data_IF_973288512459
#
_entry.id   IF_973288512459
#
_cell.length_a   1.000
_cell.length_b   1.000
_cell.length_c   1.000
_cell.angle_alpha   90.00
_cell.angle_beta   90.00
_cell.angle_gamma   90.00
#
_symmetry.space_group_name_H-M   'P 1'
#
loop_
_entity.id
_entity.type
_entity.pdbx_description
1 polymer ?
#
# COMPACT_ATOMS: atom_id res chain seq x y z
N UNK A 1 -19.20 13.29 -17.64
CA UNK A 1 -20.25 12.66 -16.74
C UNK A 1 -19.59 13.85 -15.36
N UNK A 2 -20.51 14.64 -14.65
CA UNK A 2 -20.11 15.06 -13.23
C UNK A 2 -19.58 13.84 -12.15
N UNK A 3 -18.66 13.83 -11.45
CA UNK A 3 -17.86 12.98 -10.60
C UNK A 3 -19.09 12.64 -9.72
N UNK A 4 -19.40 13.57 -8.95
CA UNK A 4 -20.93 12.69 -7.74
C UNK A 4 -21.91 11.59 -8.73
N UNK A 5 -21.72 11.88 -10.05
CA UNK A 5 -23.00 11.36 -10.56
C UNK A 5 -22.31 9.61 -11.37
N UNK A 6 -20.68 9.83 -10.75
CA UNK A 6 -20.38 8.73 -11.90
C UNK A 6 -20.45 7.35 -10.88
N UNK A 7 -20.54 7.15 -9.45
CA UNK A 7 -20.66 6.23 -8.54
C UNK A 7 -22.19 5.99 -8.55
N UNK A 8 -23.47 6.69 -8.62
CA UNK A 8 -24.78 6.19 -8.43
C UNK A 8 -24.97 5.79 -9.82
N UNK A 9 -24.33 6.10 -11.18
CA UNK A 9 -24.74 5.74 -12.21
C UNK A 9 -24.47 4.55 -12.92
N UNK A 10 -22.88 4.49 -12.33
CA UNK A 10 -21.85 3.15 -13.13
C UNK A 10 -22.79 2.01 -13.45
N UNK A 11 -23.68 1.45 -12.99
CA UNK A 11 -23.56 0.31 -13.02
C UNK A 11 -25.39 0.60 -14.19
N UNK A 12 -25.92 1.45 -14.03
CA UNK A 12 -26.88 1.74 -14.93
C UNK A 12 -26.11 2.47 -16.50
N UNK A 13 -25.30 3.17 -16.70
CA UNK A 13 -24.24 3.52 -18.33
C UNK A 13 -23.51 2.11 -18.43
N UNK A 14 -23.58 1.01 -17.85
CA UNK A 14 -22.58 -0.22 -18.26
C UNK A 14 -23.62 -0.81 -18.48
N UNK A 15 -24.88 -0.58 -17.89
CA UNK A 15 -25.74 -1.53 -18.61
C UNK A 15 -26.90 -0.95 -20.02
N UNK A 16 -26.80 0.56 -19.82
CA UNK A 16 -26.99 1.36 -21.31
C UNK A 16 -26.19 0.78 -22.35
N UNK A 17 -25.26 0.91 -22.26
CA UNK A 17 -23.90 0.43 -22.99
C UNK A 17 -23.71 -1.29 -24.00
N UNK A 18 -24.12 -2.09 -23.00
CA UNK A 18 -23.61 -3.54 -22.68
C UNK A 18 -25.05 -4.31 -23.10
N UNK A 19 -26.32 -3.89 -22.10
CA UNK A 19 -27.06 -4.54 -22.33
C UNK A 19 -26.98 -5.82 -21.38
N UNK A 20 -25.98 -5.59 -20.53
CA UNK A 20 -25.86 -6.59 -18.72
C UNK A 20 -25.83 -6.06 -18.15
N UNK A 21 -26.66 -6.25 -17.12
CA UNK A 21 -26.57 -5.90 -15.46
C UNK A 21 -25.38 -5.86 -14.56
N UNK A 22 -25.13 -4.79 -13.94
CA UNK A 22 -23.75 -4.60 -13.78
C UNK A 22 -23.94 -3.94 -12.04
N UNK A 23 -23.06 -4.85 -11.35
CA UNK A 23 -22.90 -4.02 -9.84
C UNK A 23 -21.56 -3.99 -10.16
N UNK A 24 -21.08 -2.89 -9.33
CA UNK A 24 -19.58 -2.49 -8.07
C UNK A 24 -19.59 -1.70 -7.05
N UNK A 25 -18.53 -2.72 -6.92
CA UNK A 25 -18.10 -3.12 -5.41
C UNK A 25 -16.41 -2.06 -5.24
N UNK A 26 -16.62 -1.65 -4.32
CA UNK A 26 -15.61 -0.84 -4.02
C UNK A 26 -15.02 -1.40 -2.83
N UNK A 27 -13.09 -1.54 -2.89
CA UNK A 27 -12.53 -2.53 -1.48
C UNK A 27 -12.59 -1.07 -0.36
N UNK A 28 -12.72 -1.82 0.87
CA UNK A 28 -12.77 -1.03 2.09
C UNK A 28 -11.37 -0.98 2.52
N UNK A 29 -11.25 0.09 4.04
CA UNK A 29 -9.95 0.62 3.90
C UNK A 29 -9.22 -0.90 4.98
N UNK A 30 -9.48 -1.58 5.10
CA UNK A 30 -8.72 -2.62 5.50
C UNK A 30 -8.24 -3.54 4.74
N UNK A 31 -8.90 -3.72 3.10
CA UNK A 31 -8.91 -5.01 2.21
C UNK A 31 -10.05 -6.33 2.64
N UNK A 32 -10.24 -5.74 3.63
CA UNK A 32 -11.09 -7.51 3.91
C UNK A 32 -12.58 -7.35 3.26
N UNK A 33 -13.06 -6.45 2.79
CA UNK A 33 -14.71 -6.20 1.90
C UNK A 33 -14.78 -6.00 1.44
N UNK A 34 -15.77 -6.08 0.09
CA UNK A 34 -15.82 -5.59 -1.20
C UNK A 34 -17.34 -4.93 -0.62
N UNK A 35 -17.21 -3.66 -0.58
CA UNK A 35 -18.47 -2.38 -0.16
C UNK A 35 -19.53 -2.49 -1.47
N UNK A 36 -20.22 -2.64 -1.86
CA UNK A 36 -21.22 -2.53 -2.88
C UNK A 36 -21.91 -0.73 -2.83
N UNK A 37 -21.72 -0.27 -4.29
CA UNK A 37 -22.50 1.06 -4.40
C UNK A 37 -23.88 0.97 -4.44
N UNK A 38 -24.53 0.22 -4.84
CA UNK A 38 -26.01 0.11 -4.39
C UNK A 38 -25.93 -0.15 -2.55
N UNK A 39 -26.68 0.56 -2.53
CA UNK A 39 -26.75 0.27 -0.73
C UNK A 39 -27.60 -1.39 -0.36
N UNK A 40 -28.03 -1.51 -1.58
CA UNK A 40 -29.32 -2.81 -1.35
C UNK A 40 -28.62 -4.48 -1.25
N UNK A 41 -27.32 -4.05 -2.06
CA UNK A 41 -26.20 -5.13 -2.56
C UNK A 41 -25.81 -5.74 -0.79
N UNK A 42 -25.51 -6.59 -0.48
CA UNK A 42 -24.56 -7.55 0.28
C UNK A 42 -23.22 -7.24 0.19
N UNK A 43 -22.63 -7.07 1.65
CA UNK A 43 -21.19 -7.01 1.47
C UNK A 43 -20.65 -8.01 1.58
N UNK A 44 -19.60 -8.03 0.66
CA UNK A 44 -18.70 -9.62 -0.03
C UNK A 44 -17.49 -9.64 0.62
N UNK A 45 -17.29 -10.67 1.49
CA UNK A 45 -15.66 -10.83 2.07
C UNK A 45 -14.87 -11.37 0.92
N UNK A 46 -13.75 -10.45 0.93
CA UNK A 46 -12.36 -10.89 0.41
C UNK A 46 -12.17 -12.55 0.13
N UNK A 47 -11.73 -12.94 1.57
CA UNK A 47 -11.09 -14.16 1.86
C UNK A 47 -12.83 -15.01 1.18
N UNK A 48 -12.45 -16.39 0.82
CA UNK A 48 -13.29 -17.41 0.17
C UNK A 48 -14.28 -17.45 -0.46
N UNK A 49 -14.08 -16.28 -1.36
CA UNK A 49 -15.29 -16.04 -1.99
C UNK A 49 -14.69 -15.50 -3.84
N UNK A 50 -15.73 -16.43 -4.79
CA UNK A 50 -15.28 -15.90 -6.05
C UNK A 50 -14.92 -14.48 -6.72
N UNK A 51 -15.72 -13.61 -6.09
CA UNK A 51 -15.27 -12.34 -5.85
C UNK A 51 -14.42 -11.71 -5.60
N UNK A 52 -13.90 -12.14 -4.07
CA UNK A 52 -12.71 -11.90 -3.56
C UNK A 52 -11.46 -12.49 -4.44
N UNK A 53 -11.99 -13.61 -4.89
CA UNK A 53 -10.09 -14.01 -5.51
C UNK A 53 -10.30 -13.34 -6.67
N UNK A 54 -11.50 -13.31 -7.68
CA UNK A 54 -10.95 -12.20 -8.49
C UNK A 54 -10.08 -10.54 -8.57
N UNK A 55 -10.65 -9.81 -6.99
CA UNK A 55 -9.75 -9.01 -6.69
C UNK A 55 -8.58 -9.38 -6.44
N UNK A 56 -8.53 -10.58 -5.63
CA UNK A 56 -6.83 -10.89 -4.90
C UNK A 56 -5.87 -11.22 -5.91
N UNK A 57 -6.28 -12.03 -6.80
CA UNK A 57 -5.53 -12.42 -7.86
C UNK A 57 -5.41 -11.67 -9.31
N UNK A 58 -6.16 -10.72 -9.16
CA UNK A 58 -6.49 -9.52 -10.37
C UNK A 58 -7.04 -10.34 -11.65
N UNK A 59 -7.23 -11.05 -11.69
CA UNK A 59 -8.09 -11.98 -12.67
C UNK A 59 -9.81 -12.12 -12.98
N UNK A 60 -10.04 -12.34 -14.36
CA UNK A 60 -11.72 -12.08 -14.46
C UNK A 60 -12.26 -13.55 -13.84
N UNK A 61 -12.96 -13.71 -13.11
CA UNK A 61 -13.47 -15.17 -12.64
C UNK A 61 -14.86 -15.17 -13.05
N UNK A 62 -15.00 -16.54 -13.53
CA UNK A 62 -16.66 -16.84 -13.84
C UNK A 62 -17.29 -17.82 -12.76
N UNK A 63 -18.30 -16.82 -12.24
CA UNK A 63 -18.93 -17.50 -10.79
C UNK A 63 -19.40 -19.08 -11.60
N UNK A 64 -20.10 -19.85 -10.19
CA UNK A 64 -20.77 -20.37 -10.45
C UNK A 64 -22.43 -19.98 -11.05
N UNK A 65 -23.18 -19.10 -10.74
CA UNK A 65 -24.21 -18.74 -11.74
C UNK A 65 -24.00 -18.00 -12.87
N UNK A 66 -22.48 -18.11 -13.43
CA UNK A 66 -22.58 -17.34 -14.53
C UNK A 66 -22.05 -16.13 -14.88
N UNK A 67 -22.24 -15.14 -13.45
CA UNK A 67 -21.45 -14.16 -13.76
C UNK A 67 -20.61 -13.79 -13.92
N UNK A 68 -19.46 -12.43 -14.49
CA UNK A 68 -18.20 -12.27 -14.66
C UNK A 68 -17.93 -11.52 -13.67
N UNK A 69 -16.92 -11.26 -12.86
CA UNK A 69 -15.75 -10.72 -11.77
C UNK A 69 -15.00 -10.16 -12.40
N UNK A 70 -14.48 -8.80 -12.90
CA UNK A 70 -13.62 -8.33 -13.34
C UNK A 70 -12.98 -7.43 -12.19
N UNK A 71 -11.66 -7.22 -12.43
CA UNK A 71 -10.73 -6.22 -11.14
C UNK A 71 -10.65 -4.98 -11.75
N UNK A 72 -11.33 -3.96 -10.87
CA UNK A 72 -10.79 -2.31 -10.99
C UNK A 72 -9.44 -2.19 -10.52
N UNK A 73 -8.45 -2.08 -11.36
CA UNK A 73 -7.18 -1.98 -10.92
C UNK A 73 -6.88 -0.54 -12.25
N UNK A 74 -5.51 0.15 -11.46
CA UNK A 74 -5.14 1.03 -12.17
C UNK A 74 -3.53 1.12 -11.57
N UNK A 75 -2.53 1.11 -12.22
CA UNK A 75 -1.06 0.48 -12.38
C UNK A 75 -1.06 0.13 -11.08
N UNK A 76 -1.64 -1.69 -10.68
CA UNK A 76 -1.66 -2.37 -9.81
C UNK A 76 -2.33 -1.71 -8.61
N UNK A 77 -2.94 -0.40 -8.45
CA UNK A 77 -3.70 -0.36 -7.40
C UNK A 77 -4.87 -1.17 -7.39
N UNK A 78 -5.85 -1.40 -6.62
CA UNK A 78 -7.11 -1.96 -6.53
C UNK A 78 -7.87 -1.28 -5.87
N UNK A 79 -9.04 -0.89 -6.94
CA UNK A 79 -9.82 -0.37 -6.15
C UNK A 79 -11.08 -0.65 -5.52
N UNK A 80 -11.58 -2.09 -6.68
CA UNK A 80 -12.38 -2.51 -6.45
C UNK A 80 -12.80 -3.98 -7.40
N UNK A 81 -14.36 -4.19 -7.76
CA UNK A 81 -14.57 -4.85 -8.80
C UNK A 81 -15.80 -4.17 -9.21
N UNK A 82 -15.76 -4.58 -10.74
CA UNK A 82 -16.74 -4.85 -11.32
C UNK A 82 -17.96 -6.27 -11.64
N UNK A 83 -18.93 -6.51 -11.09
CA UNK A 83 -19.99 -7.73 -11.43
C UNK A 83 -20.57 -7.70 -12.48
N UNK A 84 -20.19 -8.54 -13.94
CA UNK A 84 -21.32 -8.45 -14.86
C UNK A 84 -22.54 -9.65 -14.91
N UNK A 85 -23.19 -8.93 -14.71
CA UNK A 85 -24.49 -10.34 -14.34
C UNK A 85 -25.16 -11.60 -15.75
N UNK A 86 -24.07 -12.12 -16.49
CA UNK A 86 -24.18 -11.99 -17.70
C UNK A 86 -25.01 -13.88 -17.09
N UNK A 87 -25.67 -14.16 -18.54
CA UNK A 87 -26.68 -15.44 -18.50
C UNK A 87 -26.04 -16.66 -19.12
N UNK A 88 -25.05 -16.29 -20.55
CA UNK A 88 -24.18 -16.76 -21.21
C UNK A 88 -22.99 -16.69 -21.34
N UNK A 89 -22.29 -18.08 -21.33
CA UNK A 89 -20.50 -17.81 -21.05
C UNK A 89 -20.36 -16.91 -22.38
N UNK A 90 -19.44 -15.91 -21.59
CA UNK A 90 -18.61 -14.86 -22.67
C UNK A 90 -17.30 -15.73 -23.28
N UNK A 91 -17.19 -15.44 -24.73
CA UNK A 91 -16.03 -15.70 -25.56
C UNK A 91 -15.07 -14.79 -24.69
N UNK A 92 -13.68 -14.49 -25.39
CA UNK A 92 -12.21 -14.10 -25.24
C UNK A 92 -12.43 -12.40 -25.70
N UNK A 93 -12.82 -12.72 -26.94
CA UNK A 93 -13.45 -10.85 -27.66
C UNK A 93 -14.32 -10.50 -26.75
N UNK A 94 -15.72 -10.74 -25.72
CA UNK A 94 -16.30 -10.09 -25.20
C UNK A 94 -15.33 -9.75 -23.97
N UNK A 95 -14.53 -10.88 -23.43
CA UNK A 95 -13.94 -10.95 -21.93
C UNK A 95 -12.80 -9.72 -21.74
N UNK A 96 -12.13 -9.70 -22.93
CA UNK A 96 -11.20 -8.64 -23.35
C UNK A 96 -11.91 -7.00 -23.52
N UNK A 97 -13.12 -6.91 -24.21
CA UNK A 97 -13.66 -5.60 -24.42
C UNK A 97 -14.56 -5.35 -22.75
N UNK A 98 -14.88 -6.55 -22.20
CA UNK A 98 -14.86 -6.08 -20.61
C UNK A 98 -14.04 -5.62 -19.68
N UNK A 99 -12.80 -6.33 -19.96
CA UNK A 99 -11.77 -5.67 -19.34
C UNK A 99 -11.44 -4.69 -19.24
N UNK A 100 -11.44 -4.21 -21.00
CA UNK A 100 -10.97 -2.70 -20.98
C UNK A 100 -12.20 -1.48 -20.34
N UNK A 101 -13.38 -2.38 -20.17
CA UNK A 101 -14.82 -1.41 -19.80
C UNK A 101 -14.01 -1.26 -17.99
N UNK A 102 -13.92 -2.29 -17.76
CA UNK A 102 -13.42 -2.41 -16.44
C UNK A 102 -12.38 -1.47 -16.08
N UNK A 103 -11.32 -1.34 -16.78
CA UNK A 103 -10.43 -0.55 -16.76
C UNK A 103 -10.19 1.09 -17.23
N UNK A 104 -11.32 1.23 -17.78
CA UNK A 104 -11.76 2.96 -18.14
C UNK A 104 -12.70 3.10 -16.98
N UNK A 105 -13.93 2.41 -15.83
CA UNK A 105 -14.42 2.35 -15.37
C UNK A 105 -13.34 2.48 -14.10
N UNK A 106 -11.92 2.09 -13.46
CA UNK A 106 -11.56 2.01 -12.41
C UNK A 106 -10.43 3.60 -12.67
N UNK A 107 -10.23 4.17 -13.98
CA UNK A 107 -9.89 5.27 -14.03
C UNK A 107 -10.52 6.32 -13.74
N UNK A 108 -12.01 6.29 -13.97
CA UNK A 108 -12.82 7.35 -14.08
C UNK A 108 -13.08 7.37 -12.68
N UNK A 109 -13.39 6.24 -11.57
CA UNK A 109 -12.98 5.82 -9.90
C UNK A 109 -11.99 7.05 -9.61
N UNK A 110 -11.01 6.80 -10.04
CA UNK A 110 -10.14 7.27 -9.46
C UNK A 110 -9.79 8.97 -9.92
N UNK A 111 -10.30 9.38 -10.69
CA UNK A 111 -10.17 10.84 -10.77
C UNK A 111 -11.45 11.57 -10.18
N UNK A 112 -12.82 10.94 -10.31
CA UNK A 112 -13.69 11.25 -9.31
C UNK A 112 -13.31 11.48 -7.21
N UNK A 113 -12.44 9.85 -7.08
CA UNK A 113 -12.32 10.21 -5.69
C UNK A 113 -11.45 11.51 -5.39
N UNK A 114 -10.78 12.42 -6.48
CA UNK A 114 -9.97 13.41 -6.19
C UNK A 114 -11.21 14.80 -5.87
N UNK A 115 -12.19 14.38 -6.49
CA UNK A 115 -13.22 15.65 -6.47
C UNK A 115 -14.73 15.17 -5.66
N UNK A 116 -14.84 14.53 -5.07
CA UNK A 116 -16.47 13.86 -4.60
C UNK A 116 -15.49 12.63 -3.54
N UNK A 117 -15.92 12.78 -2.17
CA UNK A 117 -16.19 12.02 -0.27
C UNK A 117 -16.74 11.02 -0.98
N UNK A 118 -17.79 10.42 -1.89
CA UNK A 118 -18.60 9.09 -1.81
C UNK A 118 -17.73 8.14 -1.88
N UNK A 119 -16.55 8.01 -3.08
CA UNK A 119 -15.71 6.90 -2.59
C UNK A 119 -15.22 6.62 -1.19
N UNK A 120 -14.95 7.35 -0.52
CA UNK A 120 -14.26 7.54 0.95
C UNK A 120 -15.08 6.88 1.89
N UNK A 121 -16.15 7.70 1.79
CA UNK A 121 -17.72 7.54 2.54
C UNK A 121 -17.86 5.26 2.68
N UNK A 122 -18.29 5.37 1.28
CA UNK A 122 -18.10 3.59 1.14
C UNK A 122 -17.53 3.01 1.89
N UNK A 123 -16.22 3.16 1.05
CA UNK A 123 -15.31 2.33 1.77
C UNK A 123 -15.09 2.26 3.43
N UNK A 124 -15.60 3.06 4.25
CA UNK A 124 -15.37 3.34 5.50
C UNK A 124 -16.59 2.53 5.75
N UNK A 125 -16.08 1.67 6.84
CA UNK A 125 -16.90 0.21 7.53
C UNK A 125 -17.14 0.77 8.98
N UNK A 126 -16.34 1.85 9.69
CA UNK A 126 -16.61 2.49 10.80
C UNK A 126 -15.80 3.83 10.89
N UNK A 127 -16.26 4.65 11.56
CA UNK A 127 -15.35 5.85 11.67
C UNK A 127 -14.16 6.17 12.09
N UNK A 128 -13.65 7.34 10.99
CA UNK A 128 -12.00 7.19 11.27
C UNK A 128 -12.03 8.28 12.73
N UNK A 129 -10.64 8.25 13.41
CA UNK A 129 -10.44 9.14 14.27
C UNK A 129 -9.93 10.27 13.28
N UNK A 130 -9.64 11.32 13.83
CA UNK A 130 -9.50 12.74 13.10
C UNK A 130 -7.70 11.96 12.61
N UNK A 131 -6.81 11.75 13.19
CA UNK A 131 -5.83 11.35 13.48
C UNK A 131 -5.61 10.47 12.07
N UNK A 132 -6.39 8.92 11.66
CA UNK A 132 -6.32 8.38 10.64
C UNK A 132 -7.11 9.18 9.52
N UNK A 133 -8.02 9.67 9.15
CA UNK A 133 -8.01 10.76 8.41
C UNK A 133 -6.61 11.56 7.43
N UNK A 134 -6.11 12.35 8.49
CA UNK A 134 -4.94 12.48 7.88
C UNK A 134 -4.07 11.80 7.69
N UNK A 135 -4.13 10.84 8.25
CA UNK A 135 -2.84 9.53 7.49
C UNK A 135 -3.19 8.76 6.19
N UNK A 136 -4.68 8.82 6.09
CA UNK A 136 -5.13 8.37 4.87
C UNK A 136 -4.80 9.52 3.56
N UNK A 137 -5.08 10.99 4.00
CA UNK A 137 -5.19 11.47 2.95
C UNK A 137 -3.62 11.98 2.60
N UNK A 138 -2.29 11.17 3.44
CA UNK A 138 -1.03 11.45 3.53
C UNK A 138 -0.46 10.05 2.34
N UNK A 139 -1.22 8.42 2.72
CA UNK A 139 -0.58 7.65 1.86
C UNK A 139 -0.85 7.97 0.49
N UNK A 140 0.14 7.28 -0.26
CA UNK A 140 0.18 6.97 -1.32
C UNK A 140 -1.19 6.24 -1.92
N UNK A 141 -0.97 6.09 -3.01
CA UNK A 141 -1.90 4.39 -3.90
C UNK A 141 -1.13 3.31 -3.09
N UNK A 142 -2.10 2.38 -2.97
CA UNK A 142 -1.62 1.17 -1.84
C UNK A 142 -0.84 0.41 -2.80
N UNK A 143 -0.43 0.36 -4.21
CA UNK A 143 0.09 -0.58 -4.98
C UNK A 143 0.79 0.28 -5.94
N UNK A 144 2.02 -0.21 -6.55
CA UNK A 144 2.48 0.49 -8.12
C UNK A 144 3.25 -0.94 -9.04
N UNK A 145 2.83 -1.22 -10.29
CA UNK A 145 3.36 -1.95 -11.11
C UNK A 145 3.93 -1.56 -12.04
N UNK A 146 5.09 -1.69 -12.68
CA UNK A 146 5.74 -1.58 -13.80
C UNK A 146 6.43 -2.75 -14.13
N UNK A 147 7.15 -2.61 -15.17
CA UNK A 147 7.96 -3.97 -16.17
C UNK A 147 8.94 -4.12 -15.47
N UNK A 148 9.13 -2.69 -14.36
CA UNK A 148 10.89 -3.61 -13.33
C UNK A 148 10.44 -3.62 -12.03
N UNK A 149 9.37 -3.68 -11.38
CA UNK A 149 9.08 -3.57 -10.59
C UNK A 149 7.73 -3.89 -9.84
N UNK A 150 7.02 -4.67 -8.97
CA UNK A 150 5.35 -4.49 -8.53
C UNK A 150 5.61 -4.04 -6.70
N UNK A 151 5.55 -2.80 -6.32
CA UNK A 151 5.01 -2.73 -4.84
C UNK A 151 3.93 -2.55 -4.40
N UNK A 152 3.72 -2.98 -3.05
CA UNK A 152 2.36 -2.64 -2.71
C UNK A 152 2.50 -2.35 -1.13
N UNK A 153 1.82 -1.56 -0.07
CA UNK A 153 2.11 -0.82 0.79
C UNK A 153 0.56 -0.82 1.71
N UNK A 154 0.53 -1.12 2.99
CA UNK A 154 -0.47 -1.39 3.84
C UNK A 154 -0.17 -1.18 5.00
N UNK A 155 -1.30 -0.02 5.57
CA UNK A 155 -1.24 0.48 7.17
C UNK A 155 -2.45 0.09 7.91
N UNK A 156 -2.09 -0.42 9.42
CA UNK A 156 -3.03 -1.18 9.90
C UNK A 156 -2.32 -0.97 11.37
N UNK A 157 -3.43 -0.28 12.60
CA UNK A 157 -5.14 -0.41 12.09
C UNK A 157 -5.40 0.90 11.69
N UNK A 158 -6.47 0.92 10.54
CA UNK A 158 -6.83 1.40 9.68
C UNK A 158 -7.74 2.83 10.45
N UNK A 159 -8.15 2.72 11.29
CA UNK A 159 -9.34 3.41 11.90
C UNK A 159 -8.78 4.16 12.98
N UNK A 160 -7.80 4.13 13.48
CA UNK A 160 -7.28 4.68 14.67
C UNK A 160 -5.41 4.25 14.40
N UNK A 161 -4.80 5.67 14.05
CA UNK A 161 -3.21 5.32 14.14
C UNK A 161 -2.59 6.73 15.25
N UNK A 162 -1.01 5.89 15.00
CA UNK A 162 -0.38 6.57 16.34
C UNK A 162 0.89 7.25 15.05
N UNK A 163 1.02 7.40 13.93
CA UNK A 163 1.48 8.47 13.01
C UNK A 163 2.70 7.52 12.19
N UNK A 164 2.47 5.44 11.92
CA UNK A 164 3.59 5.45 10.89
C UNK A 164 3.02 5.63 9.34
N UNK A 165 3.86 5.95 8.66
CA UNK A 165 3.43 5.90 7.55
C UNK A 165 4.39 5.07 5.97
N UNK A 166 4.10 5.23 5.51
CA UNK A 166 5.05 4.90 4.17
C UNK A 166 4.73 5.43 2.90
N UNK A 167 5.51 5.74 1.73
CA UNK A 167 5.49 6.66 0.80
C UNK A 167 6.54 6.34 -0.15
N UNK A 168 5.82 6.46 -1.46
CA UNK A 168 6.63 6.19 -2.71
C UNK A 168 6.72 7.07 -4.03
N UNK A 169 7.48 7.51 -4.76
CA UNK A 169 7.39 8.17 -6.15
C UNK A 169 8.02 7.43 -7.01
N UNK A 170 7.88 7.63 -7.93
CA UNK A 170 8.34 6.90 -9.16
C UNK A 170 8.53 8.31 -10.28
N UNK A 171 9.62 7.85 -11.19
CA UNK A 171 10.21 8.61 -11.76
C UNK A 171 10.23 7.40 -13.50
N UNK A 172 10.96 7.58 -14.67
CA UNK A 172 11.65 6.78 -15.57
C UNK A 172 12.96 6.47 -15.30
N UNK A 173 13.20 7.13 -14.29
CA UNK A 173 14.41 6.52 -13.99
C UNK A 173 14.97 6.15 -12.14
N UNK A 174 14.00 6.26 -11.50
CA UNK A 174 14.37 6.08 -10.04
C UNK A 174 12.77 5.96 -9.43
N UNK A 175 13.00 4.75 -8.27
CA UNK A 175 11.83 4.61 -7.17
C UNK A 175 12.30 4.79 -6.62
N UNK A 176 11.61 5.65 -5.59
CA UNK A 176 11.49 6.36 -4.08
C UNK A 176 10.59 5.63 -3.06
N UNK A 177 11.37 5.12 -2.47
CA UNK A 177 10.54 4.39 -0.83
C UNK A 177 10.42 5.20 0.10
N UNK A 178 9.82 5.42 0.97
CA UNK A 178 10.39 6.04 2.18
C UNK A 178 9.10 5.30 3.33
N UNK A 179 9.61 4.65 4.51
CA UNK A 179 9.11 4.29 5.36
C UNK A 179 9.22 4.81 6.90
N UNK A 180 8.28 5.47 7.93
CA UNK A 180 8.45 6.16 8.93
C UNK A 180 7.73 5.33 10.03
N UNK A 181 8.35 5.71 10.88
CA UNK A 181 7.54 4.78 12.53
C UNK A 181 7.19 6.68 13.17
N UNK A 182 6.02 6.63 13.32
CA UNK A 182 5.53 7.72 14.35
C UNK A 182 6.32 7.90 15.86
N UNK A 183 6.33 8.97 16.35
CA UNK A 183 6.07 9.38 17.48
C UNK A 183 5.18 9.82 18.10
N UNK A 184 4.61 9.42 19.09
CA UNK A 184 3.24 9.84 19.84
C UNK A 184 2.23 9.10 19.94
N UNK A 185 0.66 9.62 19.89
CA UNK A 185 -0.39 9.14 19.59
C UNK A 185 -1.19 10.35 19.28
N UNK A 186 -2.78 10.10 18.09
CA UNK A 186 -3.56 10.99 17.87
C UNK A 186 -2.58 11.90 16.87
N UNK A 187 -3.71 13.24 17.04
CA UNK A 187 -3.62 14.24 16.23
C UNK A 187 -2.11 14.63 15.82
N UNK A 188 -1.38 14.52 16.69
CA UNK A 188 -0.07 15.33 17.20
C UNK A 188 1.11 14.14 16.62
N UNK A 189 1.01 13.08 16.40
CA UNK A 189 2.06 11.88 16.05
C UNK A 189 1.65 12.16 14.44
N UNK A 190 0.07 12.26 14.35
CA UNK A 190 -0.38 12.60 12.57
C UNK A 190 0.15 13.99 11.96
N UNK A 191 0.37 14.67 12.85
CA UNK A 191 0.88 16.36 12.02
C UNK A 191 2.09 15.99 12.21
N UNK A 192 2.88 15.43 12.94
CA UNK A 192 4.71 15.57 12.88
C UNK A 192 4.72 14.56 11.59
N UNK A 193 4.03 13.27 11.51
CA UNK A 193 4.37 12.58 9.93
C UNK A 193 4.40 13.12 8.72
N UNK A 194 2.99 13.87 8.59
CA UNK A 194 2.71 14.79 7.74
C UNK A 194 3.72 16.09 7.55
N UNK A 195 4.29 16.43 8.41
CA UNK A 195 5.27 17.50 8.10
C UNK A 195 6.18 17.02 7.59
N UNK A 196 6.44 15.85 8.00
CA UNK A 196 8.63 14.83 7.13
C UNK A 196 7.83 15.16 6.08
N UNK A 197 6.68 13.98 5.50
CA UNK A 197 6.29 13.42 4.06
C UNK A 197 6.37 14.54 3.59
N UNK A 198 5.77 15.59 4.04
CA UNK A 198 5.20 16.63 3.27
C UNK A 198 6.94 17.75 2.47
N UNK A 199 8.18 17.74 4.40
CA UNK A 199 9.06 18.36 3.80
C UNK A 199 9.99 17.50 2.63
N UNK A 200 10.28 15.77 3.14
CA UNK A 200 10.56 14.88 1.95
C UNK A 200 10.29 15.00 0.42
N UNK A 201 8.68 15.05 0.43
CA UNK A 201 7.74 15.12 -0.86
C UNK A 201 8.41 16.54 -1.53
N UNK A 202 8.67 17.79 -0.76
CA UNK A 202 8.65 19.01 -1.43
C UNK A 202 10.04 19.17 -2.08
N UNK A 203 11.31 18.25 -0.97
CA UNK A 203 13.00 18.16 -1.59
C UNK A 203 12.90 17.41 -2.72
N UNK A 204 12.03 16.21 -2.80
CA UNK A 204 12.07 15.57 -4.09
C UNK A 204 11.26 16.23 -5.43
N UNK A 205 10.74 16.69 -5.12
CA UNK A 205 9.71 17.62 -6.10
C UNK A 205 10.55 18.87 -6.84
N UNK A 206 12.03 19.05 -6.28
CA UNK A 206 12.40 20.15 -6.70
C UNK A 206 13.69 20.13 -6.92
N UNK A 207 13.68 18.25 -7.03
CA UNK A 207 15.22 17.51 -7.75
C UNK A 207 15.69 17.00 -6.94
N UNK A 208 15.91 17.20 -5.70
CA UNK A 208 16.80 16.95 -4.45
C UNK A 208 16.33 15.28 -4.15
N UNK A 209 18.11 15.13 -3.91
CA UNK A 209 18.45 13.38 -3.91
C UNK A 209 18.44 12.83 -2.49
N UNK A 210 18.17 11.72 -1.88
CA UNK A 210 18.26 11.17 -0.86
C UNK A 210 18.28 11.99 0.26
N UNK A 211 19.52 12.48 0.30
CA UNK A 211 20.28 13.23 1.20
C UNK A 211 19.85 14.82 1.55
N UNK A 212 19.40 15.44 0.31
CA UNK A 212 18.76 16.60 0.77
C UNK A 212 17.28 16.65 0.91
N UNK A 213 16.42 15.40 0.81
CA UNK A 213 15.35 15.08 0.98
C UNK A 213 15.22 14.91 2.52
N UNK A 214 16.62 14.09 3.30
CA UNK A 214 16.51 13.91 4.74
C UNK A 214 16.93 14.92 5.37
N UNK A 215 17.83 15.98 4.80
CA UNK A 215 18.35 17.14 5.70
C UNK A 215 17.19 17.90 5.61
N UNK A 216 16.51 18.03 4.54
CA UNK A 216 15.39 19.37 4.62
C UNK A 216 13.88 18.98 5.43
N UNK A 217 13.66 17.35 5.60
CA UNK A 217 13.27 17.23 6.97
C UNK A 217 13.41 17.06 8.14
N UNK A 218 14.74 16.78 7.86
CA UNK A 218 15.78 17.00 9.64
C UNK A 218 15.31 18.86 9.89
N UNK A 219 15.85 19.56 9.43
CA UNK A 219 15.78 20.87 9.48
C UNK A 219 14.27 21.36 9.47
N UNK A 220 13.34 20.56 8.94
CA UNK A 220 11.58 21.36 9.36
C UNK A 220 11.51 20.71 10.45
N UNK A 221 11.74 19.61 10.81
CA UNK A 221 11.28 19.15 11.84
C UNK A 221 11.89 19.66 13.21
N UNK A 222 12.75 19.76 13.29
CA UNK A 222 13.73 20.56 14.09
C UNK A 222 13.57 22.05 14.49
N UNK A 223 13.23 22.98 13.29
CA UNK A 223 12.56 23.94 13.41
C UNK A 223 11.06 24.17 14.07
N UNK A 224 10.10 23.44 13.39
CA UNK A 224 8.76 23.27 14.76
C UNK A 224 9.05 22.56 16.22
N UNK A 225 9.78 21.65 16.07
CA UNK A 225 9.78 20.70 17.67
C UNK A 225 10.79 20.93 18.58
N UNK A 226 12.26 21.68 18.09
CA UNK A 226 13.28 21.80 18.77
C UNK A 226 13.82 20.70 19.00
N UNK A 227 13.88 19.32 18.57
CA UNK A 227 14.43 18.18 18.87
C UNK A 227 13.31 17.24 19.59
N UNK A 228 12.45 17.57 20.69
CA UNK A 228 11.55 17.34 21.17
C UNK A 228 10.38 16.48 20.71
N UNK A 229 10.58 16.62 19.55
CA UNK A 229 9.49 15.50 18.74
C UNK A 229 10.66 15.20 17.36
N UNK A 230 10.82 13.90 16.90
CA UNK A 230 11.61 13.31 15.78
C UNK A 230 10.90 12.12 15.45
N UNK A 231 10.95 11.75 13.91
CA UNK A 231 10.54 10.61 13.57
C UNK A 231 11.80 9.74 12.60
N UNK A 232 11.78 8.63 13.37
CA UNK A 232 12.39 7.46 12.43
C UNK A 232 12.09 7.69 11.14
N UNK A 233 13.17 6.80 10.39
CA UNK A 233 12.55 6.80 8.65
C UNK A 233 13.61 6.19 8.33
N UNK A 234 13.33 5.13 7.37
CA UNK A 234 14.15 4.61 5.86
C UNK A 234 14.00 5.39 4.74
N UNK A 235 15.04 5.89 4.25
CA UNK A 235 14.47 6.02 3.00
C UNK A 235 15.47 5.29 1.51
N UNK A 236 15.14 4.74 0.83
CA UNK A 236 15.45 4.38 -0.25
C UNK A 236 14.98 4.39 -1.50
N UNK A 237 16.30 4.83 -2.73
CA UNK A 237 15.98 5.27 -3.64
C UNK A 237 16.83 4.05 -4.76
N UNK A 238 15.83 3.69 -5.39
CA UNK A 238 16.26 2.90 -6.46
C UNK A 238 16.37 2.99 -7.63
N UNK A 239 17.34 2.58 -8.55
CA UNK A 239 18.11 3.18 -9.64
C UNK A 239 17.44 1.97 -10.75
N UNK A 240 15.72 2.29 -11.11
CA UNK A 240 15.50 1.41 -12.57
C UNK A 240 16.28 1.16 -13.46
N UNK A 241 16.71 -0.09 -14.02
CA UNK A 241 17.47 -0.76 -15.13
C UNK A 241 18.60 -1.37 -14.56
N UNK A 242 19.76 -0.97 -13.51
CA UNK A 242 20.74 -1.49 -12.44
C UNK A 242 20.26 -1.80 -11.07
N UNK A 243 19.26 -1.58 -10.90
CA UNK A 243 18.75 -2.33 -9.40
C UNK A 243 19.77 -2.02 -7.81
N UNK A 244 20.77 -0.51 -8.71
CA UNK A 244 21.16 -0.45 -7.20
C UNK A 244 20.23 0.63 -6.80
N UNK A 245 20.83 0.54 -5.43
CA UNK A 245 19.77 1.00 -4.21
C UNK A 245 20.43 1.82 -2.75
N UNK A 246 20.36 2.96 -3.05
CA UNK A 246 20.78 3.94 -2.00
C UNK A 246 19.61 4.17 -0.93
N UNK A 247 20.28 3.68 0.21
CA UNK A 247 19.21 3.90 1.62
C UNK A 247 20.00 4.70 2.82
N UNK A 248 19.48 5.75 2.87
CA UNK A 248 19.51 6.46 4.56
C UNK A 248 18.67 6.01 5.62
N UNK A 249 19.46 5.76 6.60
CA UNK A 249 18.71 4.50 7.69
C UNK A 249 18.19 5.54 8.78
N UNK A 250 17.83 6.66 9.01
CA UNK A 250 17.50 7.63 10.28
C UNK A 250 16.36 6.78 11.34
N UNK A 251 16.80 5.28 11.29
CA UNK A 251 15.61 4.93 13.07
C UNK A 251 15.55 3.67 12.30
N UNK A 252 14.06 3.50 12.90
CA UNK A 252 13.73 2.55 13.12
C UNK A 252 13.12 0.89 12.13
N UNK A 253 12.55 1.40 10.86
CA UNK A 253 12.48 0.48 9.99
C UNK A 253 12.93 -0.81 9.20
N UNK A 254 12.88 -1.97 9.41
CA UNK A 254 13.43 -3.29 8.80
C UNK A 254 13.10 -3.55 7.39
N UNK A 255 14.87 -4.01 6.56
CA UNK A 255 14.26 -4.65 5.45
C UNK A 255 14.82 -5.72 5.53
N UNK A 256 13.96 -6.86 5.09
CA UNK A 256 13.98 -8.05 4.42
C UNK A 256 14.09 -8.55 3.62
N UNK A 257 14.74 -9.30 2.69
CA UNK A 257 15.11 -10.00 1.35
C UNK A 257 14.97 -11.47 1.21
N UNK A 258 14.36 -11.40 0.48
CA UNK A 258 14.19 -13.01 0.16
C UNK A 258 14.47 -13.03 -1.40
N UNK A 259 15.76 -13.73 -1.40
CA UNK A 259 16.16 -14.14 -2.42
C UNK A 259 16.67 -15.66 -2.45
N UNK A 260 16.30 -15.75 -3.58
CA UNK A 260 16.30 -17.48 -4.22
C UNK A 260 15.90 -18.84 -2.91
N UNK A 261 14.74 -18.22 -2.05
CA UNK A 261 14.40 -18.89 -0.98
C UNK A 261 14.81 -18.57 0.63
N UNK A 262 15.74 -18.24 0.44
CA UNK A 262 16.77 -17.49 1.71
C UNK A 262 16.22 -16.31 2.14
N UNK A 263 15.72 -16.14 3.16
CA UNK A 263 15.60 -14.87 4.00
C UNK A 263 16.51 -14.04 4.42
N UNK A 264 16.88 -12.66 4.33
CA UNK A 264 17.85 -12.12 5.22
C UNK A 264 17.37 -11.13 5.72
N UNK A 265 18.13 -10.35 6.72
CA UNK A 265 17.89 -8.65 6.77
C UNK A 265 18.84 -8.11 5.84
N UNK A 266 18.87 -6.90 5.74
CA UNK A 266 19.46 -5.86 4.71
C UNK A 266 19.49 -5.13 6.30
N UNK A 267 21.07 -5.03 6.54
CA UNK A 267 21.60 -4.44 7.22
C UNK A 267 22.16 -2.59 7.51
N UNK A 268 21.99 -1.96 8.07
CA UNK A 268 22.48 -0.56 7.30
C UNK A 268 22.90 -0.16 8.92
N UNK A 269 23.35 0.65 8.97
CA UNK A 269 24.07 1.65 9.51
C UNK A 269 23.17 2.56 10.06
N UNK A 270 22.40 2.99 11.68
CA UNK A 270 21.55 3.71 12.09
C UNK A 270 22.15 4.70 11.94
N UNK A 271 21.42 5.49 11.83
CA UNK A 271 21.70 7.06 11.90
C UNK A 271 20.89 8.16 12.32
N UNK A 272 20.77 9.18 13.32
CA UNK A 272 19.91 10.03 14.02
C UNK A 272 18.47 10.20 13.29
N UNK A 273 17.20 9.92 13.91
CA UNK A 273 16.17 10.17 13.64
C UNK A 273 16.20 11.38 13.34
N UNK A 274 14.88 11.75 12.17
CA UNK A 274 14.86 13.33 11.58
C UNK A 274 14.58 14.17 12.61
N UNK A 275 15.02 15.19 12.58
CA UNK A 275 14.15 16.57 13.63
C UNK A 275 14.90 16.63 14.98
N UNK A 276 15.98 15.25 15.51
CA UNK A 276 16.24 15.36 16.33
C UNK A 276 17.34 16.70 16.77
N UNK A 277 18.52 16.71 15.74
CA UNK A 277 19.32 18.21 15.93
C UNK A 277 19.38 19.24 15.13
N UNK A 278 18.51 18.97 13.78
CA UNK A 278 18.38 19.95 12.19
C UNK A 278 19.53 20.30 11.62
N UNK A 279 20.16 19.42 12.12
CA UNK A 279 21.55 19.96 10.99
C UNK A 279 22.26 18.35 11.06
N UNK A 280 22.07 17.09 10.92
CA UNK A 280 22.22 15.84 11.01
C UNK A 280 22.92 15.41 9.29
N UNK A 281 24.24 15.14 9.15
CA UNK A 281 24.31 15.07 8.29
C UNK A 281 24.45 13.54 7.83
N UNK A 282 23.19 13.37 7.14
CA UNK A 282 23.05 11.80 6.83
C UNK A 282 24.26 11.45 5.53
N UNK A 283 24.46 10.23 5.92
CA UNK A 283 25.12 9.04 4.62
C UNK A 283 24.40 8.53 4.34
N UNK A 284 24.64 8.25 2.99
CA UNK A 284 24.19 6.92 1.90
C UNK A 284 24.99 5.48 2.08
N UNK A 285 24.10 4.70 2.04
CA UNK A 285 24.57 3.34 1.93
C UNK A 285 24.33 2.63 0.87
N UNK A 286 24.63 1.64 0.30
CA UNK A 286 24.29 0.71 -1.07
C UNK A 286 24.17 -0.43 -1.18
N UNK A 287 23.36 -0.94 -1.65
CA UNK A 287 22.97 -2.78 -1.75
C UNK A 287 22.70 -2.59 -3.16
N UNK A 288 22.46 -3.94 -3.78
CA UNK A 288 21.35 -4.30 -4.83
C UNK A 288 20.65 -5.22 -4.61
N UNK A 289 19.40 -4.60 -5.83
CA UNK A 289 18.31 -5.78 -6.07
C UNK A 289 18.53 -6.71 -7.16
N UNK A 290 18.33 -7.81 -7.79
CA UNK A 290 18.19 -8.88 -8.73
C UNK A 290 17.29 -9.30 -8.64
N UNK A 291 17.29 -9.59 -10.75
CA UNK A 291 15.59 -10.22 -10.61
C UNK A 291 15.33 -11.08 -9.78
N UNK A 292 13.95 -11.18 -9.51
CA UNK A 292 13.39 -12.36 -8.62
C UNK A 292 13.53 -11.72 -6.82
N UNK A 293 14.06 -10.87 -6.73
CA UNK A 293 14.49 -10.51 -4.95
C UNK A 293 13.00 -9.85 -4.73
N UNK A 294 12.92 -10.05 -3.58
CA UNK A 294 11.52 -9.32 -2.84
C UNK A 294 11.86 -8.88 -1.36
N UNK A 295 12.01 -7.28 -1.34
CA UNK A 295 12.01 -6.69 -0.42
C UNK A 295 10.71 -6.82 0.55
N UNK A 296 10.86 -6.94 2.04
CA UNK A 296 9.72 -6.33 2.90
C UNK A 296 9.96 -5.18 3.72
N UNK A 297 9.71 -4.54 3.61
CA UNK A 297 9.48 -3.51 4.55
C UNK A 297 9.08 -3.30 5.97
N UNK A 298 9.08 -3.25 7.13
CA UNK A 298 8.23 -3.26 8.21
C UNK A 298 9.13 -1.99 8.90
N UNK A 299 7.75 -1.50 10.04
CA UNK A 299 7.65 -0.42 10.53
C UNK A 299 8.31 -1.32 11.91
N UNK A 300 8.50 -0.64 13.05
CA UNK A 300 8.96 -1.12 14.24
C UNK A 300 7.58 -1.79 15.18
N UNK A 301 6.00 -1.12 14.92
CA UNK A 301 5.26 -2.00 15.20
C UNK A 301 5.09 -3.24 14.78
N UNK A 302 5.50 -3.89 14.12
CA UNK A 302 5.86 -5.52 13.42
C UNK A 302 6.63 -5.76 13.85
N UNK A 303 8.05 -5.40 14.16
CA UNK A 303 9.08 -6.26 14.31
C UNK A 303 8.95 -6.17 15.89
N UNK A 304 9.08 -5.10 16.50
CA UNK A 304 8.62 -5.15 18.14
C UNK A 304 7.63 -5.52 18.89
N UNK A 305 6.55 -6.07 17.56
CA UNK A 305 4.60 -6.85 18.57
C UNK A 305 5.11 -7.66 19.18
N UNK A 306 4.33 -7.67 20.26
CA UNK A 306 4.57 -9.15 21.29
C UNK A 306 3.32 -9.88 21.05
N UNK A 307 3.41 -11.00 21.05
CA UNK A 307 1.86 -12.41 21.64
C UNK A 307 1.85 -12.00 22.97
N UNK A 308 0.72 -12.17 23.54
CA UNK A 308 -0.15 -12.80 25.07
C UNK A 308 1.20 -13.63 25.79
N UNK A 309 2.30 -14.46 25.24
CA UNK A 309 3.16 -14.90 25.85
C UNK A 309 4.74 -14.16 25.83
N UNK A 310 4.65 -12.90 25.54
CA UNK A 310 6.48 -12.08 25.24
C UNK A 310 6.86 -12.60 24.05
N UNK A 311 6.70 -13.27 23.24
CA UNK A 311 7.62 -13.59 22.56
C UNK A 311 6.70 -12.64 21.16
N UNK A 312 8.77 -11.95 20.61
CA UNK A 312 8.13 -10.79 19.72
C UNK A 312 7.98 -11.48 17.93
N UNK A 313 7.37 -10.50 17.27
CA UNK A 313 6.52 -11.69 16.07
C UNK A 313 8.41 -11.20 15.58
N UNK A 314 9.03 -10.24 15.23
CA UNK A 314 10.00 -10.19 14.07
C UNK A 314 11.06 -11.20 14.66
N UNK A 315 11.09 -11.90 15.54
CA UNK A 315 12.11 -13.17 15.71
C UNK A 315 11.73 -14.57 14.72
N UNK A 316 10.41 -14.86 14.97
CA UNK A 316 10.61 -16.29 13.99
C UNK A 316 9.27 -15.90 13.08
N UNK A 317 8.29 -15.35 13.68
CA UNK A 317 6.28 -15.18 13.12
C UNK A 317 6.84 -14.47 11.65
N UNK A 318 7.20 -13.41 11.95
CA UNK A 318 7.93 -12.89 10.42
C UNK A 318 8.44 -13.51 9.32
N UNK A 319 9.49 -13.79 9.78
CA UNK A 319 10.21 -14.95 8.44
C UNK A 319 9.25 -15.94 7.86
N UNK A 320 8.29 -16.47 9.08
CA UNK A 320 7.38 -17.48 8.66
C UNK A 320 6.12 -16.93 7.79
N UNK A 321 6.05 -15.59 8.25
CA UNK A 321 5.01 -14.57 7.31
C UNK A 321 5.56 -14.37 6.27
N UNK A 322 6.61 -13.83 5.77
CA UNK A 322 7.22 -13.90 4.25
C UNK A 322 7.51 -14.86 3.59
N UNK A 323 7.58 -16.36 4.25
CA UNK A 323 7.95 -17.57 3.86
C UNK A 323 7.01 -17.63 2.98
N UNK A 324 5.64 -17.77 3.91
CA UNK A 324 4.46 -18.33 3.74
C UNK A 324 3.52 -17.32 2.33
N UNK A 325 4.10 -15.77 2.32
CA UNK A 325 3.80 -14.91 1.32
C UNK A 325 4.25 -14.90 0.05
N UNK A 326 5.67 -15.95 -0.38
CA UNK A 326 6.39 -15.78 -1.23
C UNK A 326 6.01 -16.24 -2.83
N UNK A 327 4.78 -16.85 -2.93
CA UNK A 327 4.54 -16.92 -4.00
C UNK A 327 3.46 -15.86 -4.62
N UNK A 328 2.48 -14.97 -3.55
CA UNK A 328 1.28 -14.34 -3.84
C UNK A 328 1.90 -13.02 -4.35
N UNK A 329 1.16 -12.25 -5.12
CA UNK A 329 1.76 -11.05 -5.34
C UNK A 329 1.62 -9.99 -4.70
N UNK A 330 2.40 -8.61 -4.22
CA UNK A 330 3.20 -7.97 -3.13
C UNK A 330 1.67 -7.54 -2.65
N UNK A 331 0.46 -7.07 -3.40
CA UNK A 331 -0.52 -6.68 -2.79
C UNK A 331 -1.39 -7.74 -1.57
N UNK A 332 -1.37 -8.81 -2.19
CA UNK A 332 -2.03 -10.16 -1.38
C UNK A 332 -0.38 -10.65 -0.19
N UNK A 333 0.46 -10.45 -0.95
CA UNK A 333 1.50 -10.91 0.00
C UNK A 333 1.25 -10.05 1.33
N UNK A 334 1.64 -8.30 1.17
CA UNK A 334 1.04 -7.53 2.60
C UNK A 334 -0.04 -7.78 3.60
N UNK A 335 -1.47 -8.07 2.56
CA UNK A 335 -2.41 -8.57 2.93
C UNK A 335 -2.80 -9.76 3.84
N UNK A 336 -2.12 -10.32 3.39
CA UNK A 336 -1.45 -11.78 3.61
C UNK A 336 -1.37 -11.80 4.97
N UNK A 337 0.23 -11.02 5.15
CA UNK A 337 1.11 -10.40 6.45
C UNK A 337 0.31 -9.89 7.29
N UNK A 338 -0.47 -8.60 7.39
CA UNK A 338 -1.39 -8.09 7.86
C UNK A 338 -2.33 -8.77 8.30
N UNK A 339 -2.76 -9.84 7.87
CA UNK A 339 -3.82 -10.83 8.47
C UNK A 339 -3.43 -11.47 9.93
N UNK A 340 -1.71 -12.09 9.47
CA UNK A 340 -0.92 -13.08 10.13
C UNK A 340 -0.57 -12.44 11.43
N UNK A 341 -0.59 -10.72 11.49
CA UNK A 341 -0.08 -10.20 12.46
C UNK A 341 -1.07 -10.29 13.49
N UNK A 342 -2.34 -9.34 12.95
CA UNK A 342 -3.54 -9.81 14.08
C UNK A 342 -4.03 -11.05 14.71
N UNK A 343 -3.71 -11.82 13.78
CA UNK A 343 -3.81 -13.09 14.45
C UNK A 343 -3.20 -13.53 15.46
N UNK A 344 -2.08 -13.19 15.35
CA UNK A 344 -0.61 -13.08 16.36
C UNK A 344 -1.36 -12.59 17.78
N UNK A 345 -1.87 -11.10 17.90
CA UNK A 345 -2.58 -10.82 18.40
C UNK A 345 -4.07 -11.65 19.24
N UNK A 346 -4.28 -12.88 19.07
CA UNK A 346 -5.11 -13.40 18.99
C UNK A 346 -6.52 -12.29 19.59
N UNK A 347 -6.52 -11.42 18.11
CA UNK A 347 -7.51 -10.48 17.92
C UNK A 347 -7.42 -9.39 18.65
N UNK A 348 -6.62 -9.25 19.18
CA UNK A 348 -6.59 -7.73 20.26
C UNK A 348 -6.12 -6.52 19.27
N UNK A 349 -6.58 -5.24 19.78
CA UNK A 349 -6.05 -4.02 18.75
C UNK A 349 -4.23 -4.12 19.01
N UNK A 350 -3.79 -3.84 17.60
CA UNK A 350 -2.18 -3.70 18.22
C UNK A 350 -1.96 -2.40 19.24
N UNK A 351 -0.90 -2.53 19.48
CA UNK A 351 -0.47 -1.64 20.82
C UNK A 351 0.39 -0.16 19.96
N UNK A 352 0.65 -0.31 18.64
CA UNK A 352 1.21 0.49 17.65
C UNK A 352 0.68 0.26 16.17
N UNK A 353 1.03 1.07 15.25
CA UNK A 353 0.82 1.14 14.09
C UNK A 353 1.72 0.59 13.15
N UNK A 354 1.04 -0.71 12.61
CA UNK A 354 1.93 -1.77 11.34
C UNK A 354 1.67 -1.16 9.92
N UNK A 355 3.02 -1.07 9.36
CA UNK A 355 3.37 -0.79 8.32
C UNK A 355 4.23 -1.63 7.33
N UNK A 356 3.55 -2.21 6.31
CA UNK A 356 3.81 -3.45 5.88
C UNK A 356 4.52 -2.84 4.32
N UNK A 357 5.14 -3.05 3.34
CA UNK A 357 5.49 -2.81 2.47
C UNK A 357 6.44 -3.89 1.42
N UNK A 358 6.23 -4.34 0.72
CA UNK A 358 6.60 -5.34 -0.40
C UNK A 358 6.64 -4.81 -1.67
N UNK A 359 8.17 -5.10 -1.99
CA UNK A 359 8.47 -5.32 -3.07
C UNK A 359 9.25 -6.27 -4.13
N UNK A 360 8.20 -6.13 -4.90
CA UNK A 360 9.64 -7.78 -5.91
C UNK A 360 9.97 -7.01 -7.24
N UNK A 361 11.29 -7.33 -7.20
CA UNK A 361 12.29 -6.70 -8.33
C UNK A 361 12.07 -7.46 -9.32
N UNK A 362 11.85 -6.48 -10.71
CA UNK A 362 12.21 -7.44 -12.17
C UNK A 362 12.66 -7.16 -13.42
N UNK A 363 13.34 -5.79 -12.67
CA UNK A 363 14.54 -5.25 -13.53
C UNK A 363 15.46 -6.12 -13.47
N UNK A 364 16.70 -5.76 -14.72
CA UNK A 364 17.48 -6.57 -15.17
C UNK A 364 17.87 -7.67 -15.42
N UNK A 365 16.15 -9.08 -15.63
CA UNK A 365 16.03 -10.01 -16.37
C UNK A 365 17.25 -10.42 -17.50
N UNK A 366 17.88 -11.75 -17.46
CA UNK A 366 18.61 -11.88 -18.76
C UNK A 366 17.68 -11.73 -19.88
N UNK A 367 18.57 -10.46 -20.86
CA UNK A 367 18.19 -10.91 -21.99
C UNK A 367 17.98 -12.28 -22.60
N UNK A 368 17.02 -13.13 -23.02
CA UNK A 368 16.97 -14.37 -23.31
C UNK A 368 18.05 -14.49 -25.40
#
# INVERSE_FOLDING_TARGET
>A
MEPPGLLSRAAALIFEHTGVPAEVYLIDYRHTHLVPVEPDLPLIPVDNTPEGHAFAAQQIVTTDDGALVLPLTVYGDRSGILILRTTEPQDEDAREAYAGLAGVLARALRLADAHTDLPRRLRRRARLTLAAEMQWELLPGSACSTDEFRLAGQLEPAYAVWGDNFDWSITSKRLTLTVSNGTGTGTDAAALTHLAISALRNARRSGGDIVEQAALADQTLYAAHRGSQHLATLLLDFELGTGRVRAIDAGSPRVYRLRGGVIDSVDFEAQLPLGMFGDTHYSVQEFTVRYGDRLIVVSDGVHTAESRAGELYGKSALVQAIRDTRLQPPSEAVRGFIRRFLEYHDGAEPRDDAVVVCLDWRGGAPTE
#
